data_IF_057157420505
#
_entry.id   IF_057157420505
#
_cell.length_a   1.000
_cell.length_b   1.000
_cell.length_c   1.000
_cell.angle_alpha   90.00
_cell.angle_beta   90.00
_cell.angle_gamma   90.00
#
_symmetry.space_group_name_H-M   'P 1'
#
loop_
_entity.id
_entity.type
_entity.pdbx_description
1 polymer ?
#
# COMPACT_ATOMS: atom_id res chain seq x y z
N UNK A 1 5.32 16.50 16.33
CA UNK A 1 5.60 14.78 16.80
C UNK A 1 5.12 14.03 16.66
N UNK A 2 3.84 14.13 17.18
CA UNK A 2 2.89 12.53 17.09
C UNK A 2 2.82 12.02 15.85
N UNK A 3 2.79 12.63 15.17
CA UNK A 3 2.80 12.22 13.29
C UNK A 3 3.93 11.81 12.91
N UNK A 4 5.12 12.16 13.02
CA UNK A 4 6.42 11.54 13.08
C UNK A 4 6.58 10.67 14.12
N UNK A 5 5.96 10.02 14.46
CA UNK A 5 6.28 9.05 15.90
C UNK A 5 5.16 7.63 15.04
N UNK A 6 3.68 8.23 14.85
CA UNK A 6 3.28 7.50 14.09
C UNK A 6 3.79 7.23 12.77
N UNK A 7 4.36 7.81 12.01
CA UNK A 7 4.88 7.68 10.68
C UNK A 7 6.24 6.38 10.68
N UNK A 8 7.02 6.60 11.64
CA UNK A 8 8.26 5.97 11.77
C UNK A 8 7.85 4.72 12.62
N UNK A 9 6.77 4.74 13.16
CA UNK A 9 5.97 3.37 13.69
C UNK A 9 5.65 2.65 12.93
N UNK A 10 4.86 3.14 11.42
CA UNK A 10 4.56 2.68 10.33
C UNK A 10 5.48 1.84 10.05
N UNK A 11 6.86 1.82 9.42
CA UNK A 11 7.68 1.24 9.30
C UNK A 11 8.46 0.04 9.99
N UNK A 12 8.86 0.53 11.15
CA UNK A 12 8.63 -0.39 12.15
C UNK A 12 8.04 -1.79 12.30
N UNK A 13 6.50 -1.53 12.49
CA UNK A 13 5.93 -2.57 12.63
C UNK A 13 5.44 -3.00 11.28
N UNK A 14 5.49 -2.47 9.95
CA UNK A 14 5.62 -3.51 8.96
C UNK A 14 7.12 -4.29 8.54
N UNK A 15 8.24 -3.91 9.18
CA UNK A 15 9.50 -4.67 8.93
C UNK A 15 9.26 -5.80 10.39
N UNK A 16 8.96 -5.67 11.57
CA UNK A 16 8.97 -6.40 12.50
C UNK A 16 7.39 -7.39 12.51
N UNK A 17 6.29 -7.35 11.39
CA UNK A 17 4.96 -7.79 11.41
C UNK A 17 5.69 -9.05 10.79
N UNK A 18 4.84 -10.35 11.19
CA UNK A 18 5.44 -11.42 10.61
C UNK A 18 4.16 -11.87 9.63
N UNK A 19 4.85 -12.40 8.29
CA UNK A 19 4.04 -13.05 7.73
C UNK A 19 3.11 -14.40 8.50
N UNK A 20 1.67 -13.39 8.09
CA UNK A 20 0.59 -14.27 8.62
C UNK A 20 -0.23 -15.52 7.78
N UNK A 21 0.81 -15.63 6.93
CA UNK A 21 0.31 -16.72 5.82
C UNK A 21 1.48 -17.08 5.16
N UNK A 22 1.54 -17.75 4.18
CA UNK A 22 2.38 -18.58 2.86
C UNK A 22 2.05 -17.47 1.96
N UNK A 23 3.21 -17.26 1.25
CA UNK A 23 3.30 -16.44 -0.14
C UNK A 23 2.68 -15.13 -0.49
N UNK A 24 1.90 -14.79 -1.26
CA UNK A 24 0.99 -13.34 -1.69
C UNK A 24 0.33 -12.72 -0.51
N UNK A 25 -0.30 -13.83 0.12
CA UNK A 25 -0.96 -13.21 1.44
C UNK A 25 -0.59 -12.66 2.89
N UNK A 26 0.78 -13.07 3.03
CA UNK A 26 2.07 -12.73 3.76
C UNK A 26 1.99 -11.38 3.40
N UNK A 27 2.37 -10.93 2.27
CA UNK A 27 2.61 -9.64 1.61
C UNK A 27 1.87 -8.88 2.11
N UNK A 28 0.50 -9.31 1.61
CA UNK A 28 -0.90 -8.58 1.80
C UNK A 28 -1.41 -7.90 3.62
N UNK A 29 -0.61 -8.77 4.40
CA UNK A 29 -1.54 -8.28 5.22
C UNK A 29 -0.02 -7.49 6.38
N UNK A 30 1.08 -7.70 5.88
CA UNK A 30 2.26 -5.98 6.01
C UNK A 30 1.99 -5.22 5.00
N UNK A 31 0.97 -5.03 3.91
CA UNK A 31 0.89 -3.58 3.75
C UNK A 31 -0.42 -3.68 3.89
N UNK A 32 -1.11 -4.41 4.46
CA UNK A 32 -2.46 -4.40 5.44
C UNK A 32 -2.06 -3.01 6.39
N UNK A 33 -1.64 -3.55 7.50
CA UNK A 33 -1.22 -3.04 8.66
C UNK A 33 -1.00 -1.45 8.24
N UNK A 34 0.53 -1.82 7.36
CA UNK A 34 0.81 -0.47 7.06
C UNK A 34 -0.09 0.90 6.81
N UNK A 35 -1.19 0.13 5.86
CA UNK A 35 -2.05 0.97 5.14
C UNK A 35 -2.81 1.47 6.56
N UNK A 36 -2.96 0.52 7.71
CA UNK A 36 -3.75 1.15 8.76
C UNK A 36 -3.12 2.21 9.56
N UNK A 37 -1.30 1.96 9.89
CA UNK A 37 -0.76 3.40 10.16
C UNK A 37 -0.80 4.60 9.14
N UNK A 38 -0.88 4.25 7.99
CA UNK A 38 -0.98 5.86 7.04
C UNK A 38 -2.16 6.10 7.43
N UNK A 39 -3.10 5.95 7.79
CA UNK A 39 -4.39 5.99 7.87
C UNK A 39 -4.70 7.04 8.97
N UNK A 40 -3.79 6.53 10.59
CA UNK A 40 -3.45 7.54 11.48
C UNK A 40 -2.67 8.21 11.18
N UNK A 41 -1.89 8.34 10.86
CA UNK A 41 -0.78 9.38 9.93
C UNK A 41 -1.68 10.59 9.33
N UNK A 42 -2.69 9.84 8.45
CA UNK A 42 -3.45 10.94 7.89
C UNK A 42 -4.07 12.05 8.67
N UNK A 43 -4.59 11.16 9.81
CA UNK A 43 -5.85 12.15 10.88
C UNK A 43 -4.67 13.10 11.22
N UNK A 44 -3.59 12.62 12.23
CA UNK A 44 -2.84 13.55 12.72
C UNK A 44 -2.45 14.27 11.85
N UNK A 45 -2.32 14.31 10.48
CA UNK A 45 -1.19 15.50 9.52
C UNK A 45 -2.55 16.27 9.37
N UNK A 46 -3.97 15.82 9.36
CA UNK A 46 -4.79 16.87 8.84
C UNK A 46 -5.08 17.64 10.10
N UNK A 47 -5.38 16.94 11.65
CA UNK A 47 -5.36 18.12 12.63
C UNK A 47 -4.08 18.82 12.87
N UNK A 48 -2.96 18.83 12.54
CA UNK A 48 -1.58 19.93 12.40
C UNK A 48 -1.91 20.50 11.42
N UNK A 49 -2.14 20.13 10.40
CA UNK A 49 -2.25 21.32 8.85
C UNK A 49 -3.66 22.24 9.83
N UNK A 50 -4.64 21.78 9.84
CA UNK A 50 -6.12 22.69 10.02
C UNK A 50 -5.56 23.74 11.40
N UNK A 51 -4.68 23.23 12.68
CA UNK A 51 -4.28 23.88 13.57
C UNK A 51 -2.95 24.94 12.82
N UNK A 52 -2.41 24.56 12.11
CA UNK A 52 -1.00 25.60 11.49
C UNK A 52 -1.49 26.51 10.51
N UNK A 53 -2.74 26.15 10.04
CA UNK A 53 -3.50 27.00 8.90
C UNK A 53 -3.37 28.95 9.67
N UNK A 54 -3.42 28.72 11.20
CA UNK A 54 -3.81 29.89 12.24
C UNK A 54 -2.66 30.68 12.59
N UNK A 55 -1.63 29.92 12.20
CA UNK A 55 -0.11 30.80 12.31
C UNK A 55 -0.02 31.95 11.10
N UNK A 56 1.14 33.13 11.21
CA UNK A 56 1.01 34.21 10.56
C UNK A 56 1.71 33.14 9.53
N UNK A 57 0.86 33.95 8.08
CA UNK A 57 1.48 33.54 6.74
C UNK A 57 2.92 33.12 6.36
N UNK A 58 3.67 33.46 6.95
CA UNK A 58 5.36 33.25 6.69
C UNK A 58 6.02 32.80 8.21
N UNK A 59 5.62 32.64 9.01
CA UNK A 59 6.21 31.88 10.26
C UNK A 59 6.59 30.39 9.58
N UNK A 60 7.46 29.95 10.07
CA UNK A 60 8.48 28.80 10.04
C UNK A 60 7.38 27.64 10.80
N UNK A 61 6.71 27.93 11.79
CA UNK A 61 5.95 27.15 12.23
C UNK A 61 4.60 27.15 11.35
N UNK A 62 4.13 27.74 10.62
CA UNK A 62 3.30 27.39 9.46
C UNK A 62 3.67 26.25 7.83
N UNK A 63 4.95 26.57 7.81
CA UNK A 63 5.43 25.53 7.40
C UNK A 63 5.91 24.20 7.52
N UNK A 64 6.09 24.11 8.93
CA UNK A 64 6.49 22.96 9.49
C UNK A 64 5.02 22.46 9.10
N UNK A 65 3.48 23.05 9.56
CA UNK A 65 2.46 22.43 10.35
C UNK A 65 2.06 21.61 8.45
N UNK A 66 2.27 21.80 7.44
CA UNK A 66 2.12 21.63 6.33
C UNK A 66 2.64 20.27 5.72
N UNK A 67 4.19 20.23 6.23
CA UNK A 67 4.98 19.07 5.82
C UNK A 67 4.63 17.87 5.91
N UNK A 68 3.51 17.76 7.15
CA UNK A 68 2.81 16.03 7.38
C UNK A 68 1.74 15.90 6.32
N UNK A 69 1.10 16.93 5.73
CA UNK A 69 0.12 16.88 4.68
C UNK A 69 0.28 16.97 3.40
N UNK A 70 1.70 17.37 2.92
CA UNK A 70 2.35 17.38 1.43
C UNK A 70 2.93 16.14 1.41
N UNK A 71 3.17 14.72 3.05
CA UNK A 71 4.09 13.93 2.67
C UNK A 71 2.42 12.88 2.44
N UNK A 72 1.75 13.13 2.86
CA UNK A 72 0.70 11.84 3.48
C UNK A 72 0.10 12.36 1.69
N UNK A 73 -0.21 13.19 1.24
CA UNK A 73 -0.94 13.22 -0.35
C UNK A 73 0.26 12.71 -1.31
N UNK A 74 1.70 12.90 -0.90
CA UNK A 74 2.46 12.14 -2.30
C UNK A 74 2.59 11.08 -2.12
N UNK A 75 2.41 10.16 -0.51
CA UNK A 75 2.55 8.69 -0.61
C UNK A 75 0.33 8.21 -0.97
N UNK A 76 -0.44 9.13 -0.89
CA UNK A 76 -1.08 8.66 -1.44
C UNK A 76 -1.34 8.68 -2.81
N UNK A 77 -0.61 9.73 -3.46
CA UNK A 77 -0.54 9.75 -5.17
C UNK A 77 0.45 8.74 -5.49
N UNK A 78 1.42 8.12 -4.55
CA UNK A 78 2.54 6.98 -5.40
C UNK A 78 1.65 5.81 -5.08
N UNK A 79 0.67 5.36 -3.99
CA UNK A 79 0.31 4.44 -4.16
C UNK A 79 -0.80 4.11 -5.05
N UNK A 80 -1.81 5.76 -5.57
CA UNK A 80 -2.64 5.44 -6.17
C UNK A 80 -2.13 5.22 -7.82
N UNK A 81 -0.91 5.83 -8.04
CA UNK A 81 -0.22 5.82 -9.35
C UNK A 81 0.14 3.62 -9.66
N UNK A 82 0.98 3.56 -8.26
CA UNK A 82 1.22 2.00 -7.88
C UNK A 82 0.08 0.94 -8.45
N UNK A 83 -1.01 1.09 -7.86
CA UNK A 83 -2.73 0.55 -8.26
C UNK A 83 -2.91 0.90 -9.75
N UNK A 84 -3.10 1.88 -10.39
CA UNK A 84 -3.49 1.99 -11.87
C UNK A 84 -2.13 1.63 -12.90
N UNK A 85 -1.10 1.66 -12.23
CA UNK A 85 0.28 0.92 -13.32
C UNK A 85 -0.11 -0.44 -13.18
N UNK A 86 0.09 -1.15 -12.24
CA UNK A 86 -0.53 -2.84 -11.83
C UNK A 86 -1.33 -3.17 -12.83
N UNK A 87 -2.43 -2.63 -12.82
CA UNK A 87 -3.76 -2.87 -13.78
C UNK A 87 -3.24 -3.01 -15.34
N UNK A 88 -2.45 -1.55 -15.41
CA UNK A 88 -2.03 -1.84 -16.93
C UNK A 88 -0.99 -2.40 -17.28
N UNK A 89 0.16 -3.34 -16.41
CA UNK A 89 1.44 -4.49 -17.01
C UNK A 89 -0.01 -5.84 -16.34
N UNK A 90 -0.64 -5.89 -15.81
CA UNK A 90 -1.46 -7.48 -15.81
C UNK A 90 -2.30 -7.30 -16.99
N UNK A 91 -3.14 -6.53 -17.23
CA UNK A 91 -3.93 -6.77 -18.40
C UNK A 91 -2.89 -7.07 -19.99
N UNK A 92 -1.75 -6.44 -19.87
CA UNK A 92 -0.60 -6.50 -21.03
C UNK A 92 -0.26 -8.26 -20.96
N UNK A 93 0.24 -9.09 -20.01
CA UNK A 93 0.54 -9.90 -19.71
C UNK A 93 -0.79 -11.07 -19.92
N UNK A 94 -2.07 -11.05 -19.81
CA UNK A 94 -2.96 -11.64 -19.43
C UNK A 94 -3.41 -12.11 -21.38
N UNK A 95 -2.69 -11.84 -22.28
CA UNK A 95 -2.92 -12.21 -23.80
C UNK A 95 -2.97 -12.90 -24.73
N UNK A 96 -2.18 -13.84 -24.16
CA UNK A 96 -1.46 -15.10 -24.75
C UNK A 96 -1.34 -16.98 -24.16
N UNK A 97 -2.24 -16.59 -23.00
CA UNK A 97 -2.10 -18.06 -22.53
C UNK A 97 -3.69 -19.10 -23.69
N UNK A 98 -3.70 -19.35 -24.96
CA UNK A 98 -4.57 -20.36 -24.92
C UNK A 98 -2.89 -21.77 -25.15
N UNK A 99 -2.75 -22.28 -23.51
CA UNK A 99 -2.34 -23.33 -23.53
C UNK A 99 -2.78 -24.43 -24.24
N UNK A 100 -1.99 -25.27 -24.87
CA UNK A 100 -2.18 -26.68 -25.34
C UNK A 100 -2.96 -27.54 -24.62
N UNK A 101 -4.12 -27.95 -24.31
CA UNK A 101 -4.35 -29.03 -24.00
C UNK A 101 -3.99 -30.21 -24.45
N UNK A 102 -2.71 -30.52 -23.52
CA UNK A 102 -2.07 -31.76 -23.58
C UNK A 102 -3.56 -33.09 -23.75
N UNK A 103 -3.54 -33.80 -24.47
CA UNK A 103 -4.65 -35.06 -24.55
C UNK A 103 -4.67 -35.37 -23.44
N UNK A 104 -5.80 -35.94 -22.40
CA UNK A 104 -5.61 -36.81 -21.24
C UNK A 104 -5.61 -37.90 -21.90
N UNK A 105 -5.01 -38.77 -22.12
CA UNK A 105 -4.78 -40.26 -21.90
C UNK A 105 -5.76 -41.13 -21.12
N UNK A 106 -7.26 -41.16 -21.48
CA UNK A 106 -7.90 -41.99 -20.68
C UNK A 106 -7.21 -43.60 -20.11
N UNK A 107 -7.31 -43.41 -19.15
CA UNK A 107 -6.73 -44.73 -18.43
C UNK A 107 -7.64 -45.89 -19.42
N UNK A 108 -6.36 -47.15 -19.50
CA UNK A 108 -7.19 -48.41 -20.58
C UNK A 108 -7.90 -49.14 -19.74
N UNK A 109 -9.05 -49.50 -20.21
CA UNK A 109 -10.47 -49.89 -19.19
C UNK A 109 -9.95 -51.77 -19.91
N UNK A 110 -9.66 -52.38 -18.58
CA UNK A 110 -9.39 -53.99 -18.55
C UNK A 110 -10.06 -54.32 -19.74
N UNK A 111 -9.98 -55.35 -20.70
CA UNK A 111 -10.88 -56.73 -21.16
C UNK A 111 -10.83 -57.29 -20.43
N UNK A 112 -12.87 -57.41 -20.60
CA UNK A 112 -13.30 -58.58 -20.36
C UNK A 112 -13.31 -59.73 -21.12
#
# INVERSE_FOLDING_TARGET
MLWSVAFILAFIDFGMTEPSSDGFTAGLNKVGKFMAWQAVALVISVIVWVIGSRFERRSAQRVASRIPGIIMIAIALAFGLFILSSGLIGGMAGGTETSPQMPVTKPAEPAQ
#
